data_IF_131312750628
#
_entry.id   IF_131312750628
#
_cell.length_a   1.000
_cell.length_b   1.000
_cell.length_c   1.000
_cell.angle_alpha   90.00
_cell.angle_beta   90.00
_cell.angle_gamma   90.00
#
_symmetry.space_group_name_H-M   'P 1'
#
loop_
_entity.id
_entity.type
_entity.pdbx_description
1 polymer ?
#
# COMPACT_ATOMS: atom_id res chain seq x y z
N UNK A 1 9.05 58.98 -63.61
CA UNK A 1 9.29 57.65 -65.08
C UNK A 1 9.64 56.38 -64.59
N UNK A 2 8.31 55.56 -63.88
CA UNK A 2 8.13 54.15 -63.29
C UNK A 2 8.58 53.31 -64.76
N UNK A 3 9.51 52.45 -64.75
CA UNK A 3 9.90 51.52 -66.03
C UNK A 3 8.81 50.53 -65.31
N UNK A 4 7.70 49.79 -66.08
CA UNK A 4 7.02 48.78 -65.74
C UNK A 4 7.94 47.42 -66.40
N UNK A 5 8.94 46.63 -65.47
CA UNK A 5 9.45 44.88 -66.12
C UNK A 5 8.40 44.21 -65.69
N UNK A 6 7.42 43.76 -66.74
CA UNK A 6 7.24 42.23 -66.70
C UNK A 6 7.99 40.80 -66.62
N UNK A 7 7.85 40.36 -65.65
CA UNK A 7 9.18 39.23 -65.54
C UNK A 7 7.65 37.82 -65.93
N UNK A 8 7.99 37.16 -66.90
CA UNK A 8 7.38 35.88 -67.36
C UNK A 8 7.79 34.65 -66.63
N UNK A 9 6.63 34.10 -66.16
CA UNK A 9 7.90 32.73 -65.24
C UNK A 9 7.08 32.14 -66.09
N UNK A 10 8.09 31.09 -66.87
CA UNK A 10 7.61 29.58 -67.50
C UNK A 10 8.25 28.77 -66.36
N UNK A 11 7.14 27.74 -66.05
CA UNK A 11 7.41 26.13 -65.22
C UNK A 11 7.20 25.78 -65.98
N UNK A 12 9.00 24.99 -65.82
CA UNK A 12 9.21 23.35 -66.29
C UNK A 12 8.77 22.13 -65.55
N UNK A 13 8.29 21.08 -66.37
CA UNK A 13 8.19 20.19 -65.19
C UNK A 13 8.77 19.60 -64.25
N UNK A 14 9.02 18.60 -63.71
CA UNK A 14 9.90 17.77 -62.95
C UNK A 14 10.03 16.44 -63.54
N UNK A 15 11.39 15.98 -63.89
CA UNK A 15 11.98 14.92 -64.54
C UNK A 15 11.90 13.85 -63.41
N UNK A 16 11.29 12.78 -63.64
CA UNK A 16 11.40 11.77 -62.82
C UNK A 16 12.19 10.79 -62.99
N UNK A 17 13.19 10.26 -62.20
CA UNK A 17 14.16 9.69 -62.52
C UNK A 17 13.56 8.38 -61.41
N UNK A 18 13.05 7.01 -62.79
CA UNK A 18 12.41 5.77 -61.87
C UNK A 18 14.17 5.33 -61.74
N UNK A 19 14.50 4.80 -60.73
CA UNK A 19 15.39 4.33 -59.72
C UNK A 19 14.50 2.30 -59.99
N UNK A 20 14.99 1.35 -60.43
CA UNK A 20 14.09 -0.02 -60.50
C UNK A 20 14.51 -0.57 -58.89
N UNK A 21 13.23 -0.68 -58.40
CA UNK A 21 12.99 -1.39 -56.78
C UNK A 21 13.13 -2.80 -56.52
N UNK A 22 14.85 -2.60 -56.20
CA UNK A 22 15.36 -3.92 -55.59
C UNK A 22 14.13 -4.34 -54.34
N UNK A 23 13.84 -5.54 -54.55
CA UNK A 23 12.96 -5.97 -53.33
C UNK A 23 13.09 -6.38 -52.24
N UNK A 24 13.32 -5.83 -50.94
CA UNK A 24 13.74 -6.32 -49.77
C UNK A 24 12.91 -7.81 -49.65
N UNK A 25 13.75 -8.48 -49.11
CA UNK A 25 13.20 -9.74 -48.72
C UNK A 25 12.32 -9.47 -47.34
N UNK A 26 11.01 -10.25 -47.39
CA UNK A 26 10.09 -9.71 -46.18
C UNK A 26 10.85 -10.36 -44.49
N UNK A 27 11.27 -9.58 -43.72
CA UNK A 27 11.10 -9.93 -42.54
C UNK A 27 10.20 -10.74 -42.06
N UNK A 28 10.52 -11.81 -41.11
CA UNK A 28 9.68 -12.79 -40.37
C UNK A 28 8.68 -11.83 -39.54
N UNK A 29 7.19 -11.98 -39.32
CA UNK A 29 6.44 -10.85 -38.60
C UNK A 29 7.10 -11.32 -36.93
N UNK A 30 7.45 -10.27 -36.32
CA UNK A 30 7.83 -9.75 -35.13
C UNK A 30 6.82 -9.98 -34.36
N UNK A 31 7.04 -11.20 -32.97
CA UNK A 31 5.53 -11.49 -32.40
C UNK A 31 5.33 -10.16 -31.61
N UNK A 32 4.34 -10.01 -32.28
CA UNK A 32 3.72 -8.85 -31.37
C UNK A 32 3.41 -8.90 -29.79
N UNK A 33 4.50 -8.17 -28.68
CA UNK A 33 3.87 -8.24 -27.46
C UNK A 33 2.54 -8.05 -27.22
N UNK A 34 1.73 -9.66 -26.75
CA UNK A 34 0.45 -9.19 -26.52
C UNK A 34 0.62 -8.70 -24.91
N UNK A 35 -0.23 -7.03 -25.18
CA UNK A 35 -0.83 -6.69 -23.91
C UNK A 35 -1.98 -6.70 -23.42
N UNK A 36 -0.95 -7.78 -22.61
CA UNK A 36 -2.49 -9.09 -21.70
C UNK A 36 -2.92 -7.70 -20.85
N UNK A 37 -3.84 -7.46 -21.06
CA UNK A 37 -5.14 -6.46 -20.32
C UNK A 37 -5.27 -7.62 -19.22
N UNK A 38 -4.84 -6.55 -17.89
CA UNK A 38 -5.22 -7.22 -16.34
C UNK A 38 -6.75 -7.90 -16.68
N UNK A 39 -6.86 -8.95 -16.44
CA UNK A 39 -8.03 -9.89 -16.25
C UNK A 39 -8.81 -9.63 -15.11
N UNK A 40 -8.92 -8.99 -14.50
CA UNK A 40 -9.72 -8.32 -13.13
C UNK A 40 -9.02 -7.34 -12.12
N UNK A 41 -10.27 -6.80 -11.68
CA UNK A 41 -10.19 -5.38 -11.13
C UNK A 41 -10.46 -6.02 -9.60
N UNK A 42 -9.40 -4.94 -8.34
CA UNK A 42 -9.47 -4.85 -7.26
C UNK A 42 -9.79 -3.45 -7.19
N UNK A 43 -10.35 -3.29 -6.17
CA UNK A 43 -10.61 -2.55 -5.51
C UNK A 43 -10.06 -1.96 -3.65
N UNK A 44 -9.06 -1.78 -3.33
CA UNK A 44 -7.89 -1.97 -2.06
C UNK A 44 -8.51 -0.77 -1.15
N UNK A 45 -9.48 -0.88 -0.26
CA UNK A 45 -10.11 0.55 0.85
C UNK A 45 -8.99 0.51 2.00
N UNK A 46 -8.41 1.20 2.31
CA UNK A 46 -7.99 1.76 3.27
C UNK A 46 -8.89 2.22 4.68
N UNK A 47 -8.70 2.04 5.55
CA UNK A 47 -9.44 2.37 6.32
C UNK A 47 -8.24 3.32 7.20
N UNK A 48 -8.49 4.63 7.55
CA UNK A 48 -7.84 5.34 8.11
C UNK A 48 -9.10 6.71 8.54
N UNK A 49 -7.92 7.73 9.19
CA UNK A 49 -9.06 9.10 9.88
C UNK A 49 -8.40 10.18 8.61
N UNK A 50 -9.47 10.83 9.02
CA UNK A 50 -9.51 12.03 7.80
C UNK A 50 -8.06 13.10 8.71
N UNK A 51 -7.57 13.42 9.98
CA UNK A 51 -6.57 13.69 10.68
C UNK A 51 -5.19 13.02 10.15
N UNK A 52 -5.34 11.74 9.83
CA UNK A 52 -3.82 10.80 9.76
C UNK A 52 -3.73 11.36 8.18
N UNK A 53 -3.78 12.37 7.55
CA UNK A 53 -2.58 13.35 6.24
C UNK A 53 -0.99 12.69 5.69
N UNK A 54 -0.53 12.92 7.15
CA UNK A 54 1.02 12.62 6.62
C UNK A 54 0.89 10.44 6.74
N UNK A 55 -0.18 9.58 7.54
CA UNK A 55 0.16 8.86 7.11
C UNK A 55 -0.13 8.35 5.25
N UNK A 56 -1.40 8.76 4.96
CA UNK A 56 -2.25 8.59 4.16
C UNK A 56 -0.92 8.72 2.85
N UNK A 57 -0.34 10.20 2.59
CA UNK A 57 0.91 10.24 2.14
C UNK A 57 2.17 9.55 2.01
N UNK A 58 2.34 9.09 3.10
CA UNK A 58 2.97 8.14 3.01
C UNK A 58 3.16 6.66 2.11
N UNK A 59 1.65 6.32 2.67
CA UNK A 59 1.14 5.07 2.01
C UNK A 59 0.96 5.76 0.36
N UNK A 60 0.84 6.40 -0.21
CA UNK A 60 1.04 6.89 -1.77
C UNK A 60 2.39 6.55 -2.11
N UNK A 61 3.26 7.11 -1.26
CA UNK A 61 4.93 6.83 -1.68
C UNK A 61 5.24 5.43 -2.05
N UNK A 62 4.40 4.33 -0.96
CA UNK A 62 4.67 3.05 -1.33
C UNK A 62 3.66 2.34 -2.62
N UNK A 63 2.71 2.48 -2.29
CA UNK A 63 1.83 1.97 -3.40
C UNK A 63 1.59 2.86 -4.41
N UNK A 64 2.14 3.69 -5.06
CA UNK A 64 1.82 4.22 -5.93
C UNK A 64 3.17 4.05 -6.83
N UNK A 65 4.12 2.83 -6.36
CA UNK A 65 5.19 2.52 -6.90
C UNK A 65 4.93 0.90 -6.90
N UNK A 66 3.97 0.58 -6.97
CA UNK A 66 2.95 -0.97 -7.06
C UNK A 66 2.28 -0.74 -8.34
N UNK A 67 2.72 -2.16 -8.87
CA UNK A 67 1.55 -2.23 -10.00
C UNK A 67 1.36 -4.07 -10.09
N UNK A 68 0.32 -4.24 -11.07
CA UNK A 68 0.53 -5.91 -11.06
C UNK A 68 -0.08 -5.97 -12.72
N UNK A 69 0.40 -7.00 -13.41
CA UNK A 69 0.54 -6.94 -14.63
C UNK A 69 -1.21 -8.29 -15.20
N UNK A 70 -1.53 -8.93 -13.62
CA UNK A 70 -2.82 -9.46 -13.21
C UNK A 70 -3.71 -8.98 -13.06
N UNK A 71 -4.04 -7.66 -12.73
CA UNK A 71 -4.97 -7.00 -12.33
C UNK A 71 -4.89 -5.86 -12.34
N UNK A 72 -5.88 -4.90 -12.38
CA UNK A 72 -6.23 -3.49 -11.90
C UNK A 72 -6.09 -3.09 -10.73
N UNK A 73 -5.71 -2.74 -9.84
CA UNK A 73 -5.44 -2.39 -8.98
C UNK A 73 -5.48 -0.98 -8.27
N UNK A 74 -6.89 -0.48 -7.86
CA UNK A 74 -7.06 0.75 -7.22
C UNK A 74 -7.05 0.64 -5.35
N UNK A 75 -6.21 1.87 -4.94
CA UNK A 75 -6.00 2.04 -3.99
C UNK A 75 -7.19 2.87 -3.22
N UNK A 76 -8.32 3.14 -2.23
CA UNK A 76 -8.91 4.18 -1.85
C UNK A 76 -9.06 4.50 -0.63
N UNK A 77 -8.43 5.52 0.07
CA UNK A 77 -8.46 5.87 1.62
C UNK A 77 -10.29 6.13 1.79
N UNK A 78 -10.60 5.52 3.30
CA UNK A 78 -11.76 5.24 3.47
C UNK A 78 -11.92 5.98 5.55
N UNK A 79 -12.88 7.29 5.28
CA UNK A 79 -13.30 7.83 6.80
C UNK A 79 -14.51 7.88 6.45
N UNK A 80 -15.10 8.47 7.38
CA UNK A 80 -16.67 8.95 7.66
C UNK A 80 -16.34 10.26 7.33
N UNK A 81 -17.79 11.02 7.83
CA UNK A 81 -17.41 12.97 7.47
C UNK A 81 -16.74 13.93 8.45
N UNK A 82 -16.24 14.33 7.64
CA UNK A 82 -15.55 15.51 8.26
C UNK A 82 -15.91 16.50 9.21
N UNK A 83 -15.53 16.44 10.19
CA UNK A 83 -16.08 17.08 11.37
C UNK A 83 -15.16 18.39 11.45
N UNK A 84 -14.10 18.62 11.33
CA UNK A 84 -13.07 19.61 11.43
C UNK A 84 -13.13 20.78 10.42
N UNK A 85 -13.10 21.90 10.51
CA UNK A 85 -12.36 22.94 9.56
C UNK A 85 -11.15 22.86 8.55
N UNK A 86 -9.98 22.54 9.45
CA UNK A 86 -8.55 21.92 8.85
C UNK A 86 -9.07 20.77 7.57
N UNK A 87 -9.43 20.02 8.26
CA UNK A 87 -10.06 18.42 7.58
C UNK A 87 -10.64 18.50 5.99
N UNK A 88 -11.98 19.61 6.32
CA UNK A 88 -12.22 19.82 5.25
C UNK A 88 -11.41 20.86 3.46
N UNK A 89 -10.63 21.89 4.27
CA UNK A 89 -9.40 22.51 3.52
C UNK A 89 -7.97 20.95 2.47
N UNK A 90 -8.01 20.34 3.86
CA UNK A 90 -6.48 19.08 3.71
C UNK A 90 -7.24 18.02 2.34
N UNK A 91 -8.19 17.96 3.03
CA UNK A 91 -8.88 16.66 2.24
C UNK A 91 -9.02 17.22 0.73
N UNK A 92 -9.93 18.46 0.90
CA UNK A 92 -10.08 18.48 -0.32
C UNK A 92 -9.30 18.95 -1.25
N UNK A 93 -7.82 19.16 -1.23
CA UNK A 93 -6.20 19.21 -1.59
C UNK A 93 -6.12 18.33 -2.18
N UNK A 94 -6.25 16.82 -1.51
CA UNK A 94 -5.82 15.58 -1.36
C UNK A 94 -6.81 15.13 -2.66
N UNK A 95 -8.20 15.57 -2.29
CA UNK A 95 -8.94 14.97 -3.41
C UNK A 95 -9.05 15.73 -4.61
N UNK A 96 -8.74 16.80 -5.09
CA UNK A 96 -8.33 17.18 -5.88
C UNK A 96 -6.78 16.84 -6.88
N UNK A 97 -5.83 16.56 -5.38
CA UNK A 97 -4.57 16.28 -5.98
C UNK A 97 -4.57 14.56 -6.69
N UNK A 98 -5.10 13.86 -5.49
CA UNK A 98 -5.26 12.28 -5.99
C UNK A 98 -6.44 11.42 -6.43
N UNK A 99 -7.46 12.07 -6.01
CA UNK A 99 -8.29 10.77 -6.63
C UNK A 99 -8.60 9.92 -6.10
N UNK A 100 -8.35 9.71 -4.76
CA UNK A 100 -8.23 8.40 -3.96
C UNK A 100 -8.87 8.40 -2.69
N UNK A 101 -9.75 9.27 -2.63
CA UNK A 101 -10.17 9.05 -1.05
C UNK A 101 -12.16 9.26 -1.40
N UNK A 102 -12.41 8.40 -0.74
CA UNK A 102 -14.08 7.98 -0.39
C UNK A 102 -14.69 8.66 0.95
N UNK A 103 -15.57 9.36 1.13
CA UNK A 103 -15.94 10.01 2.32
C UNK A 103 -17.43 9.20 2.63
N UNK A 104 -17.24 8.24 3.75
CA UNK A 104 -18.51 8.06 4.00
C UNK A 104 -19.92 8.77 4.68
N UNK A 105 -20.86 8.67 4.57
CA UNK A 105 -21.94 8.89 5.34
C UNK A 105 -22.37 8.40 6.79
N UNK A 106 -21.17 8.70 7.56
CA UNK A 106 -21.09 8.14 8.89
C UNK A 106 -20.57 9.26 10.05
N UNK A 107 -20.34 8.39 11.16
CA UNK A 107 -19.57 9.15 11.84
C UNK A 107 -18.52 7.98 12.24
N UNK A 108 -16.63 9.07 12.50
CA UNK A 108 -15.60 8.22 12.18
C UNK A 108 -15.71 7.05 13.65
N UNK A 109 -15.81 5.86 13.37
CA UNK A 109 -15.71 5.16 14.03
C UNK A 109 -15.10 3.49 13.80
N UNK A 110 -14.18 2.58 14.87
CA UNK A 110 -14.19 1.51 14.23
C UNK A 110 -15.07 0.15 14.36
N UNK A 111 -15.79 0.18 15.81
CA UNK A 111 -16.62 -0.78 16.12
C UNK A 111 -18.33 -0.33 15.87
N UNK A 112 -18.84 0.64 15.20
CA UNK A 112 -20.02 1.12 15.26
C UNK A 112 -20.72 1.70 13.64
N UNK A 113 -20.47 0.57 13.16
CA UNK A 113 -20.77 0.44 11.37
C UNK A 113 -20.52 1.04 10.42
N UNK A 114 -18.85 1.93 10.75
CA UNK A 114 -18.02 1.91 9.47
C UNK A 114 -18.00 1.25 8.44
N UNK A 115 -17.81 -0.54 9.00
CA UNK A 115 -17.52 -1.29 7.76
C UNK A 115 -18.39 -1.75 7.13
N UNK A 116 -20.02 -1.32 7.37
CA UNK A 116 -21.16 -1.60 6.78
C UNK A 116 -21.27 -0.44 5.90
N UNK A 117 -21.14 0.64 6.45
CA UNK A 117 -21.53 1.33 5.65
C UNK A 117 -20.58 1.81 4.39
N UNK A 118 -19.34 1.22 4.32
CA UNK A 118 -18.29 1.36 3.81
C UNK A 118 -19.28 0.21 2.69
N UNK A 119 -19.27 -1.16 2.61
CA UNK A 119 -19.76 -2.01 1.42
C UNK A 119 -20.84 -1.73 1.03
N UNK A 120 -22.41 -1.02 1.90
CA UNK A 120 -23.63 -1.41 1.51
C UNK A 120 -23.37 0.14 1.00
N UNK A 121 -22.78 1.43 0.91
CA UNK A 121 -22.52 2.40 -0.46
C UNK A 121 -21.88 2.26 -1.17
N UNK A 122 -21.13 1.15 -1.27
CA UNK A 122 -20.03 0.81 -2.75
C UNK A 122 -20.76 0.78 -4.24
N UNK A 123 -21.81 0.15 -4.07
CA UNK A 123 -22.68 -0.40 -5.33
C UNK A 123 -23.51 1.16 -5.74
N UNK A 124 -23.63 2.11 -4.70
CA UNK A 124 -24.41 3.19 -5.44
C UNK A 124 -23.35 4.53 -5.46
N UNK A 125 -22.25 4.25 -5.11
CA UNK A 125 -20.79 5.61 -5.23
C UNK A 125 -19.99 5.09 -6.46
N UNK A 126 -20.01 3.61 -6.88
CA UNK A 126 -18.97 3.94 -7.63
C UNK A 126 -19.42 3.30 -9.06
N UNK A 127 -18.97 4.46 -10.40
CA UNK A 127 -19.39 3.94 -11.56
C UNK A 127 -19.60 2.54 -12.35
N UNK A 128 -18.96 1.51 -11.38
CA UNK A 128 -18.35 0.43 -12.16
C UNK A 128 -18.59 -0.79 -11.38
N UNK A 129 -18.62 -1.63 -11.32
CA UNK A 129 -18.05 -2.98 -10.16
C UNK A 129 -17.32 -3.65 -10.38
N UNK A 130 -16.15 -3.92 -9.11
CA UNK A 130 -14.90 -4.35 -9.29
C UNK A 130 -15.19 -6.02 -9.06
N UNK A 131 -14.26 -6.64 -9.43
CA UNK A 131 -14.20 -8.30 -9.26
C UNK A 131 -14.14 -8.59 -7.55
N UNK A 132 -13.62 -7.56 -7.20
CA UNK A 132 -12.90 -7.88 -5.65
C UNK A 132 -12.90 -6.43 -5.08
N UNK A 133 -13.33 -6.41 -3.93
CA UNK A 133 -13.08 -5.21 -3.04
C UNK A 133 -12.38 -6.13 -1.60
N UNK A 134 -11.70 -5.50 -1.15
CA UNK A 134 -10.45 -5.57 0.06
C UNK A 134 -10.61 -4.28 1.38
N UNK A 135 -11.29 -4.68 2.24
CA UNK A 135 -10.73 -3.95 3.64
C UNK A 135 -9.58 -3.74 3.76
N UNK A 136 -8.72 -3.16 4.41
CA UNK A 136 -7.15 -3.03 5.13
C UNK A 136 -7.34 -2.05 6.29
N UNK A 137 -6.43 -2.10 7.21
CA UNK A 137 -6.20 -0.88 7.87
C UNK A 137 -4.79 -0.26 7.28
N UNK A 138 -4.66 0.82 7.62
CA UNK A 138 -3.38 1.86 7.15
C UNK A 138 -1.80 1.11 7.99
N UNK A 139 -2.04 0.38 8.79
CA UNK A 139 -0.93 -0.08 9.44
C UNK A 139 -0.60 -1.14 8.99
N UNK A 140 -0.69 -1.78 7.52
CA UNK A 140 -0.61 -3.09 6.45
C UNK A 140 0.12 -2.49 5.44
N UNK A 141 1.06 -3.17 5.06
CA UNK A 141 1.93 -3.06 4.01
C UNK A 141 1.49 -4.49 3.25
N UNK A 142 0.94 -3.97 2.08
CA UNK A 142 0.32 -5.30 0.93
C UNK A 142 1.35 -4.63 -0.31
N UNK A 143 1.12 -6.09 -1.05
CA UNK A 143 2.12 -6.50 -2.03
C UNK A 143 0.93 -6.62 -3.19
N UNK A 144 1.03 -5.53 -4.66
CA UNK A 144 -0.22 -5.42 -5.20
C UNK A 144 -0.10 -7.01 -6.28
N UNK A 145 1.50 -7.19 -6.92
CA UNK A 145 1.56 -7.97 -7.79
C UNK A 145 1.09 -9.92 -6.90
N UNK A 146 1.38 -9.67 -5.61
CA UNK A 146 1.46 -10.99 -4.54
C UNK A 146 -0.03 -11.16 -4.13
N UNK A 147 -0.68 -10.38 -4.01
CA UNK A 147 -2.17 -10.31 -3.82
C UNK A 147 -3.09 -10.60 -5.39
N UNK A 148 -2.52 -10.18 -6.38
CA UNK A 148 -3.30 -10.48 -7.41
C UNK A 148 -2.98 -11.90 -7.89
N UNK A 149 -1.86 -12.23 -7.65
CA UNK A 149 -1.27 -13.69 -7.85
C UNK A 149 -1.99 -14.61 -6.93
N UNK A 150 -2.30 -14.30 -5.93
CA UNK A 150 -3.17 -15.52 -4.84
C UNK A 150 -4.30 -15.25 -5.25
N UNK A 151 -5.02 -14.10 -6.10
CA UNK A 151 -6.48 -14.06 -5.87
C UNK A 151 -6.73 -14.16 -7.54
N UNK A 152 -6.00 -14.53 -8.47
CA UNK A 152 -6.02 -15.12 -9.71
C UNK A 152 -6.98 -16.28 -10.13
N UNK A 153 -6.43 -17.99 -9.13
CA UNK A 153 -6.87 -18.58 -9.27
C UNK A 153 -8.18 -18.67 -8.71
N UNK A 154 -9.05 -17.79 -8.36
CA UNK A 154 -10.13 -17.84 -6.78
C UNK A 154 -11.48 -17.99 -7.86
N UNK A 155 -12.54 -18.19 -7.25
CA UNK A 155 -14.09 -17.63 -8.14
C UNK A 155 -13.98 -16.54 -7.63
N UNK A 156 -14.70 -15.76 -8.76
CA UNK A 156 -15.56 -14.37 -8.47
C UNK A 156 -17.01 -13.89 -8.01
N UNK A 157 -17.39 -14.98 -7.38
CA UNK A 157 -18.09 -15.08 -7.23
C UNK A 157 -18.47 -15.87 -5.47
N UNK A 158 -19.50 -15.31 -4.78
CA UNK A 158 -19.57 -16.11 -3.29
C UNK A 158 -17.63 -15.99 -2.17
N UNK A 159 -16.90 -15.10 -3.03
CA UNK A 159 -15.57 -14.85 -2.39
C UNK A 159 -15.61 -14.35 -1.02
N UNK A 160 -14.83 -15.39 0.04
CA UNK A 160 -14.75 -14.66 1.28
C UNK A 160 -12.87 -14.86 1.74
N UNK A 161 -12.04 -13.78 1.58
CA UNK A 161 -10.49 -14.30 1.58
C UNK A 161 -9.91 -13.36 2.69
N UNK A 162 -8.96 -14.21 3.17
CA UNK A 162 -8.08 -13.12 4.21
C UNK A 162 -7.07 -14.14 4.86
N UNK A 163 -7.14 -13.29 6.41
CA UNK A 163 -6.27 -14.50 7.20
C UNK A 163 -7.38 -14.95 8.32
N UNK A 164 -7.57 -16.33 8.65
CA UNK A 164 -8.28 -16.81 9.41
C UNK A 164 -7.77 -16.66 10.98
N UNK A 165 -9.23 -16.76 11.50
CA UNK A 165 -9.03 -16.46 13.19
C UNK A 165 -9.65 -17.47 13.49
N UNK A 166 -8.99 -18.68 14.93
CA UNK A 166 -7.75 -18.13 15.32
C UNK A 166 -6.21 -18.57 14.71
N UNK A 167 -5.35 -17.93 14.98
CA UNK A 167 -3.99 -17.85 13.96
C UNK A 167 -3.43 -19.24 14.07
N UNK A 168 -3.50 -20.62 14.95
CA UNK A 168 -3.40 -21.31 14.67
C UNK A 168 -4.05 -22.90 13.84
N UNK A 169 -5.56 -21.87 13.25
CA UNK A 169 -6.37 -22.40 12.43
C UNK A 169 -5.62 -22.43 10.67
N UNK A 170 -6.04 -23.48 10.33
CA UNK A 170 -5.34 -23.45 8.67
C UNK A 170 -7.05 -23.25 7.63
N UNK A 171 -8.19 -23.61 9.05
CA UNK A 171 -9.25 -23.97 7.94
C UNK A 171 -10.37 -22.45 8.18
N UNK A 172 -9.95 -22.23 6.57
CA UNK A 172 -10.82 -21.02 6.75
C UNK A 172 -12.56 -20.88 7.45
N UNK A 173 -13.19 -21.57 7.25
CA UNK A 173 -14.25 -21.62 7.73
C UNK A 173 -14.47 -21.50 9.49
N UNK A 174 -13.40 -21.49 9.88
CA UNK A 174 -13.56 -21.60 11.46
C UNK A 174 -14.39 -20.49 12.80
N UNK A 175 -13.74 -19.17 12.10
CA UNK A 175 -14.32 -18.35 12.70
C UNK A 175 -14.35 -16.96 11.35
N UNK A 176 -13.78 -16.58 11.25
CA UNK A 176 -13.67 -15.08 9.90
C UNK A 176 -12.23 -14.93 9.80
N UNK A 177 -11.89 -14.02 8.78
CA UNK A 177 -11.37 -13.25 8.33
C UNK A 177 -10.56 -11.84 9.29
N UNK A 178 -9.12 -11.77 9.76
CA UNK A 178 -9.26 -11.07 10.72
C UNK A 178 -8.85 -9.38 9.72
N UNK A 179 -9.14 -8.42 11.06
CA UNK A 179 -8.89 -6.38 10.65
C UNK A 179 -7.88 -6.60 9.98
N UNK A 180 -6.82 -7.01 9.84
CA UNK A 180 -5.59 -7.09 9.22
C UNK A 180 -5.47 -6.80 7.59
N UNK A 181 -6.84 -7.34 7.24
CA UNK A 181 -7.63 -7.30 5.57
C UNK A 181 -8.22 -8.57 5.05
N UNK A 182 -9.19 -8.48 4.29
CA UNK A 182 -10.34 -9.62 3.71
C UNK A 182 -10.35 -9.08 2.40
N UNK A 183 -10.74 -9.87 1.81
CA UNK A 183 -11.40 -10.12 0.54
C UNK A 183 -13.19 -10.60 0.27
N UNK A 184 -13.83 -9.33 -0.48
CA UNK A 184 -14.97 -9.51 -1.01
C UNK A 184 -14.91 -9.59 -2.68
N UNK A 185 -15.90 -10.65 -2.93
CA UNK A 185 -16.61 -10.51 -4.27
C UNK A 185 -17.22 -9.80 -4.39
N UNK A 186 -17.82 -9.06 -5.66
CA UNK A 186 -18.56 -7.99 -6.03
C UNK A 186 -20.08 -8.43 -5.47
N UNK A 187 -20.41 -9.96 -5.46
CA UNK A 187 -21.76 -10.05 -5.43
C UNK A 187 -22.02 -10.34 -4.12
N UNK A 188 -20.64 -10.48 -3.05
CA UNK A 188 -21.27 -10.45 -1.66
C UNK A 188 -21.62 -8.71 -0.83
N UNK A 189 -20.65 -7.98 -1.75
CA UNK A 189 -20.90 -6.90 -1.46
C UNK A 189 -22.12 -5.67 -1.89
N UNK A 190 -22.87 -6.77 -3.01
CA UNK A 190 -24.31 -6.51 -3.44
C UNK A 190 -25.06 -6.72 -2.09
N UNK A 191 -24.68 -8.34 -1.77
CA UNK A 191 -25.91 -8.49 -1.00
C UNK A 191 -25.59 -7.85 0.30
N UNK A 192 -24.34 -7.41 0.79
CA UNK A 192 -24.45 -6.78 1.94
C UNK A 192 -25.29 -5.71 1.67
N UNK A 193 -24.92 -4.93 0.88
CA UNK A 193 -25.68 -3.45 0.41
C UNK A 193 -27.44 -3.89 0.45
N UNK A 194 -28.00 -4.81 0.45
CA UNK A 194 -29.66 -5.23 0.39
C UNK A 194 -29.68 -6.08 1.88
N UNK A 195 -29.01 -6.80 2.36
CA UNK A 195 -29.63 -7.95 3.32
C UNK A 195 -29.84 -7.34 4.43
N UNK A 196 -30.91 -7.65 5.38
CA UNK A 196 -31.41 -7.34 6.64
C UNK A 196 -30.70 -7.84 7.42
N UNK A 197 -29.82 -9.08 7.59
CA UNK A 197 -28.75 -9.62 8.43
C UNK A 197 -27.34 -8.76 8.67
N UNK A 198 -27.13 -8.26 7.24
CA UNK A 198 -26.09 -7.39 7.84
C UNK A 198 -26.27 -6.05 8.45
N UNK A 199 -27.85 -5.48 7.89
CA UNK A 199 -27.91 -4.54 8.51
C UNK A 199 -28.50 -4.46 9.87
N UNK A 200 -28.93 -5.19 10.62
CA UNK A 200 -28.87 -5.61 11.45
C UNK A 200 -28.53 -5.92 12.48
N UNK A 201 -27.08 -5.87 12.32
CA UNK A 201 -25.87 -6.31 13.36
C UNK A 201 -24.92 -5.50 13.04
N UNK A 202 -24.50 -4.19 13.38
CA UNK A 202 -23.34 -3.08 12.89
C UNK A 202 -22.56 -3.22 14.25
N UNK A 203 -23.03 -3.01 15.39
CA UNK A 203 -22.06 -2.52 16.42
C UNK A 203 -21.15 -3.68 17.28
N UNK A 204 -20.04 -3.64 17.34
CA UNK A 204 -19.10 -4.81 17.39
C UNK A 204 -17.73 -4.79 17.20
N UNK A 205 -16.72 -5.47 16.76
CA UNK A 205 -15.82 -5.89 15.97
C UNK A 205 -15.98 -6.17 14.99
N UNK A 206 -15.61 -5.03 13.46
CA UNK A 206 -15.56 -5.12 12.86
C UNK A 206 -15.43 -6.58 11.51
N UNK A 207 -14.45 -6.76 11.98
CA UNK A 207 -13.75 -8.47 10.87
C UNK A 207 -14.68 -9.36 11.53
N UNK A 208 -14.80 -9.34 12.84
CA UNK A 208 -15.98 -10.45 13.61
C UNK A 208 -16.87 -10.54 13.07
N UNK A 209 -17.87 -9.28 13.01
CA UNK A 209 -19.18 -9.10 12.15
C UNK A 209 -19.24 -9.23 10.82
N UNK A 210 -18.47 -9.19 10.13
CA UNK A 210 -18.26 -9.07 8.43
C UNK A 210 -18.57 -10.96 8.55
N UNK A 211 -17.65 -11.35 9.25
CA UNK A 211 -17.60 -12.68 9.52
C UNK A 211 -18.82 -13.55 9.59
N UNK A 212 -19.91 -13.43 11.14
CA UNK A 212 -20.79 -13.53 11.59
C UNK A 212 -22.14 -13.30 10.45
N UNK A 213 -22.01 -11.99 9.48
CA UNK A 213 -23.30 -11.41 8.37
C UNK A 213 -23.15 -12.68 7.06
N UNK A 214 -21.68 -12.97 6.87
CA UNK A 214 -21.82 -13.74 5.64
C UNK A 214 -22.00 -15.21 6.19
N UNK A 215 -21.70 -15.94 7.38
CA UNK A 215 -22.43 -17.36 8.49
C UNK A 215 -23.93 -17.46 8.42
N UNK A 216 -24.33 -16.33 8.59
CA UNK A 216 -26.10 -16.25 8.87
C UNK A 216 -26.79 -15.98 7.65
N UNK A 217 -25.99 -14.86 6.90
CA UNK A 217 -26.66 -15.46 5.78
C UNK A 217 -26.28 -16.09 4.35
N UNK A 218 -25.62 -17.42 4.67
CA UNK A 218 -25.33 -18.00 3.88
C UNK A 218 -24.27 -18.15 2.70
N UNK A 219 -23.47 -17.07 3.24
CA UNK A 219 -22.76 -16.46 1.93
C UNK A 219 -21.23 -16.56 1.87
N UNK A 220 -20.45 -16.34 1.27
CA UNK A 220 -18.94 -16.79 1.66
C UNK A 220 -18.93 -18.12 1.81
N UNK A 221 -19.29 -19.12 0.64
CA UNK A 221 -18.57 -20.41 1.27
C UNK A 221 -17.38 -20.36 -0.25
N UNK A 222 -17.49 -19.75 -0.92
CA UNK A 222 -15.60 -19.89 -1.50
C UNK A 222 -15.22 -19.16 -0.83
N UNK A 223 -14.51 -19.67 0.57
CA UNK A 223 -13.55 -19.03 1.34
C UNK A 223 -12.49 -19.71 1.48
N UNK A 224 -11.27 -18.31 1.20
CA UNK A 224 -9.64 -19.04 2.08
C UNK A 224 -8.97 -18.36 2.50
N UNK A 225 -8.22 -19.16 3.18
CA UNK A 225 -6.75 -18.48 4.35
C UNK A 225 -5.85 -18.15 3.18
N UNK A 226 -5.38 -16.74 3.46
CA UNK A 226 -3.90 -16.43 2.81
C UNK A 226 -3.26 -16.55 3.92
N UNK A 227 -2.95 -18.08 4.09
CA UNK A 227 -2.03 -18.40 5.25
C UNK A 227 -0.24 -19.40 4.30
N UNK A 228 1.09 -19.30 4.33
CA UNK A 228 1.23 -17.87 5.02
C UNK A 228 1.43 -16.60 4.46
N UNK A 229 0.77 -16.31 3.36
CA UNK A 229 0.96 -14.72 2.69
C UNK A 229 0.49 -13.85 3.21
N UNK A 230 -0.37 -13.56 4.40
CA UNK A 230 -0.97 -12.36 5.29
C UNK A 230 -0.75 -13.13 6.81
N UNK A 231 -0.23 -12.52 7.25
CA UNK A 231 0.30 -12.69 8.73
C UNK A 231 0.99 -11.34 9.54
N UNK A 232 0.85 -11.11 10.94
CA UNK A 232 1.64 -9.83 11.44
C UNK A 232 3.51 -9.51 11.54
N UNK A 233 3.40 -8.55 11.33
CA UNK A 233 5.04 -8.33 11.67
C UNK A 233 5.89 -9.62 12.81
N UNK A 234 6.82 -9.80 12.38
CA UNK A 234 7.45 -10.47 13.10
C UNK A 234 7.66 -10.12 14.69
N UNK A 235 7.86 -11.16 15.19
CA UNK A 235 7.40 -10.74 17.20
C UNK A 235 6.42 -9.74 17.66
N UNK A 236 5.67 -9.35 17.22
CA UNK A 236 4.44 -8.52 17.32
C UNK A 236 3.19 -9.78 18.15
N UNK A 237 2.91 -10.65 17.80
CA UNK A 237 2.16 -11.37 19.35
C UNK A 237 2.55 -12.88 19.33
N UNK A 238 3.47 -13.58 18.78
CA UNK A 238 4.41 -14.92 18.71
C UNK A 238 3.39 -16.45 17.95
N UNK A 239 1.96 -15.67 17.66
CA UNK A 239 1.04 -16.48 17.13
C UNK A 239 0.60 -16.17 16.09
N UNK A 240 0.39 -15.01 15.94
CA UNK A 240 -0.02 -15.15 14.00
C UNK A 240 0.97 -14.28 13.39
N UNK A 241 2.30 -14.52 13.43
CA UNK A 241 3.04 -13.39 12.73
C UNK A 241 4.39 -14.82 12.47
N UNK A 242 5.23 -14.58 11.47
CA UNK A 242 6.43 -15.36 11.21
C UNK A 242 7.41 -14.76 10.28
N UNK A 243 8.45 -15.38 9.78
CA UNK A 243 9.39 -14.43 9.69
C UNK A 243 9.16 -14.07 7.81
N UNK A 244 9.67 -12.81 7.49
CA UNK A 244 8.98 -12.24 5.83
C UNK A 244 9.36 -13.25 4.87
N UNK A 245 8.81 -13.45 4.36
CA UNK A 245 8.86 -14.72 3.29
C UNK A 245 8.65 -13.79 1.69
N UNK A 246 9.23 -14.72 0.56
CA UNK A 246 8.91 -14.39 -0.73
C UNK A 246 7.27 -13.83 -1.07
N UNK A 247 6.69 -14.88 -0.41
CA UNK A 247 5.11 -15.10 -1.05
C UNK A 247 4.60 -14.19 -0.24
N UNK A 248 5.11 -12.99 0.46
CA UNK A 248 3.97 -12.40 1.33
C UNK A 248 3.20 -11.37 0.63
N UNK A 249 1.86 -11.78 0.63
CA UNK A 249 0.53 -11.10 0.11
C UNK A 249 0.67 -9.58 1.34
N UNK A 250 0.70 -9.50 2.61
CA UNK A 250 0.33 -8.53 3.51
C UNK A 250 0.81 -8.98 4.64
N UNK A 251 1.86 -8.03 5.50
CA UNK A 251 1.84 -7.76 6.01
C UNK A 251 1.49 -6.91 7.53
N UNK A 252 1.12 -7.11 8.36
CA UNK A 252 0.15 -5.92 9.18
C UNK A 252 0.76 -5.94 10.59
N UNK A 253 0.24 -4.71 11.13
CA UNK A 253 0.99 -4.47 12.63
C UNK A 253 1.93 -3.64 12.72
N UNK A 254 2.23 -2.65 11.25
CA UNK A 254 3.26 -2.03 11.26
C UNK A 254 2.90 -0.51 11.65
N UNK A 255 3.43 -0.57 13.13
CA UNK A 255 2.91 0.47 14.04
C UNK A 255 4.32 1.33 14.10
N UNK A 256 5.01 1.46 13.86
CA UNK A 256 6.45 1.90 14.39
C UNK A 256 7.10 2.22 13.09
N UNK A 257 7.96 3.16 12.96
CA UNK A 257 8.56 3.71 11.73
C UNK A 257 9.84 2.54 10.72
N UNK A 258 10.37 1.57 12.20
CA UNK A 258 11.72 1.25 12.12
C UNK A 258 10.74 -0.15 11.32
N UNK A 259 9.55 -0.74 11.41
CA UNK A 259 9.02 -1.82 11.01
C UNK A 259 8.96 -1.32 9.94
N UNK A 260 8.33 0.01 9.24
CA UNK A 260 8.08 -0.32 7.72
C UNK A 260 9.11 0.00 7.32
N UNK A 261 10.27 0.74 7.30
CA UNK A 261 12.58 0.80 7.00
C UNK A 261 11.94 -0.58 6.66
N UNK A 262 11.79 -1.48 7.31
CA UNK A 262 12.56 -3.14 7.59
C UNK A 262 11.20 -3.93 6.23
N UNK A 263 9.72 -4.14 6.54
CA UNK A 263 9.52 -4.49 5.49
C UNK A 263 9.57 -4.20 3.96
N UNK A 264 9.77 -2.56 3.72
CA UNK A 264 10.25 -2.22 2.35
C UNK A 264 11.59 -1.94 1.91
N UNK A 265 12.32 -2.30 2.77
CA UNK A 265 13.94 -2.72 2.29
C UNK A 265 13.82 -3.93 1.88
N UNK A 266 13.14 -5.07 2.22
CA UNK A 266 12.84 -6.87 2.08
C UNK A 266 12.24 -6.58 0.75
N UNK A 267 11.26 -6.01 0.80
CA UNK A 267 10.47 -6.22 -0.66
C UNK A 267 10.38 -5.32 -1.49
N UNK A 268 11.05 -4.45 -1.26
CA UNK A 268 11.63 -3.08 -2.64
C UNK A 268 12.82 -3.16 -2.83
N UNK A 269 13.84 -4.06 -3.82
CA UNK A 269 15.21 -4.42 -3.84
C UNK A 269 15.74 -3.13 -4.24
N UNK A 270 15.30 -2.05 -4.61
CA UNK A 270 15.83 -0.77 -5.18
C UNK A 270 15.91 0.49 -4.08
N UNK A 271 15.78 0.42 -2.71
CA UNK A 271 15.75 1.27 -1.90
C UNK A 271 17.43 0.86 -1.53
N UNK A 272 18.39 1.69 -2.37
CA UNK A 272 19.76 1.30 -2.24
C UNK A 272 20.02 2.51 -0.49
N UNK A 273 19.64 1.97 0.38
CA UNK A 273 20.37 2.29 1.25
C UNK A 273 21.71 2.48 1.21
N UNK A 274 22.57 4.14 0.68
CA UNK A 274 24.11 4.12 0.59
C UNK A 274 24.38 4.33 1.99
N UNK A 275 24.88 3.17 2.59
CA UNK A 275 25.54 3.42 4.35
C UNK A 275 26.54 4.46 4.16
N UNK A 276 26.31 5.62 4.94
CA UNK A 276 26.98 6.50 5.27
C UNK A 276 28.15 5.88 5.82
N UNK A 277 29.21 5.65 6.00
CA UNK A 277 30.42 5.05 6.95
C UNK A 277 31.27 6.52 7.54
N UNK A 278 30.09 6.42 8.58
CA UNK A 278 30.76 7.44 9.68
C UNK A 278 32.10 7.00 9.91
N UNK A 279 33.38 7.85 9.31
CA UNK A 279 34.43 7.93 10.08
C UNK A 279 34.73 8.42 11.41
N UNK A 280 34.83 7.34 12.10
CA UNK A 280 35.38 7.62 13.73
C UNK A 280 36.02 6.32 14.19
N UNK A 281 37.52 6.80 14.44
CA UNK A 281 38.50 5.70 15.10
C UNK A 281 37.83 4.79 16.05
N UNK A 282 37.56 3.67 16.23
CA UNK A 282 38.57 3.41 17.34
C UNK A 282 38.85 1.78 17.56
N UNK A 283 40.58 1.63 17.60
CA UNK A 283 41.13 0.58 17.46
C UNK A 283 40.26 -0.98 17.96
N UNK A 284 40.65 -2.12 17.12
CA UNK A 284 41.35 -3.08 17.50
C UNK A 284 41.69 -4.17 16.37
N UNK A 285 42.82 -4.51 15.95
CA UNK A 285 43.35 -5.57 14.98
C UNK A 285 43.07 -6.99 14.98
N UNK A 286 43.50 -7.25 13.67
CA UNK A 286 44.00 -8.25 13.38
C UNK A 286 43.17 -9.54 13.37
N UNK A 287 43.43 -10.10 12.13
CA UNK A 287 41.86 -11.39 11.19
C UNK A 287 43.54 -12.06 11.23
N UNK A 288 43.36 -13.08 12.44
CA UNK A 288 44.12 -14.28 11.31
C UNK A 288 43.51 -16.22 11.90
N UNK A 289 43.40 -16.40 10.39
CA UNK A 289 42.71 -17.90 10.16
C UNK A 289 43.91 -18.54 10.28
N UNK A 290 43.17 -20.27 10.87
CA UNK A 290 43.47 -21.09 10.15
C UNK A 290 43.23 -22.44 10.87
N UNK A 291 42.36 -23.65 10.55
CA UNK A 291 42.51 -25.05 10.34
C UNK A 291 42.81 -25.84 11.67
N UNK A 292 42.31 -26.72 12.21
CA UNK A 292 42.60 -28.20 12.28
C UNK A 292 42.62 -28.55 14.06
N UNK A 293 41.53 -29.49 13.92
CA UNK A 293 41.30 -31.23 14.59
C UNK A 293 41.67 -30.76 16.26
N UNK A 294 40.64 -31.63 16.89
CA UNK A 294 41.24 -32.92 18.05
C UNK A 294 40.27 -32.36 19.06
N UNK A 295 39.47 -33.95 19.40
CA UNK A 295 38.88 -34.70 19.98
C UNK A 295 39.22 -35.06 21.53
N UNK A 296 38.96 -35.00 22.79
CA UNK A 296 38.67 -35.43 23.82
C UNK A 296 38.58 -34.77 25.39
N UNK A 297 37.46 -35.29 25.92
CA UNK A 297 36.85 -35.39 27.30
C UNK A 297 37.96 -35.03 28.17
N UNK A 298 37.19 -34.30 29.83
CA UNK A 298 36.81 -35.03 30.70
C UNK A 298 36.25 -34.11 31.78
N UNK A 299 34.63 -34.35 32.23
CA UNK A 299 34.55 -34.40 33.60
C UNK A 299 34.41 -32.93 34.82
N UNK A 300 32.84 -32.42 34.89
CA UNK A 300 32.09 -32.60 35.91
C UNK A 300 32.85 -31.69 37.16
N UNK A 301 32.24 -30.63 37.69
CA UNK A 301 32.20 -30.24 39.48
C UNK A 301 31.01 -29.25 39.31
N UNK A 302 30.06 -30.25 40.02
CA UNK A 302 28.29 -29.53 40.42
C UNK A 302 28.83 -28.26 41.63
N UNK A 303 27.89 -27.12 41.51
CA UNK A 303 27.08 -27.32 43.14
C UNK A 303 25.83 -26.35 43.07
N UNK A 304 24.88 -26.31 43.74
CA UNK A 304 23.54 -26.39 43.64
C UNK A 304 23.99 -25.23 44.98
N UNK A 305 23.12 -24.04 45.25
CA UNK A 305 22.17 -24.20 45.82
C UNK A 305 21.34 -22.54 46.11
N UNK A 306 20.37 -22.62 45.84
CA UNK A 306 19.07 -21.89 47.18
C UNK A 306 18.61 -20.25 46.79
N UNK A 307 17.49 -20.03 46.46
CA UNK A 307 16.73 -18.86 46.64
C UNK A 307 16.01 -18.08 48.15
N UNK A 308 15.59 -17.34 48.36
CA UNK A 308 13.82 -17.25 48.39
C UNK A 308 13.66 -15.76 48.11
N UNK A 309 12.11 -16.12 48.03
CA UNK A 309 11.10 -15.24 47.98
C UNK A 309 10.83 -13.76 48.56
N UNK A 310 10.01 -12.96 48.28
CA UNK A 310 8.93 -12.14 49.39
C UNK A 310 8.48 -11.07 48.37
N UNK A 311 7.12 -11.06 48.38
CA UNK A 311 6.03 -9.89 48.04
C UNK A 311 6.00 -8.90 48.39
N UNK A 312 5.67 -8.22 47.12
CA UNK A 312 5.28 -6.93 47.27
C UNK A 312 4.21 -5.95 46.32
N UNK A 313 3.08 -5.74 46.52
CA UNK A 313 1.87 -4.89 45.37
C UNK A 313 2.11 -3.67 45.67
N UNK A 314 1.87 -2.98 44.31
CA UNK A 314 2.17 -1.42 44.12
C UNK A 314 1.15 -0.64 42.29
N UNK A 315 0.41 -0.03 42.62
CA UNK A 315 -0.70 -0.19 41.81
C UNK A 315 0.48 1.31 40.27
N UNK A 316 0.31 1.57 39.35
CA UNK A 316 0.31 2.55 38.58
C UNK A 316 0.91 3.99 38.76
N UNK A 317 1.74 4.89 37.99
CA UNK A 317 0.69 5.12 36.34
C UNK A 317 1.94 5.58 35.63
N UNK A 318 0.86 5.72 34.45
CA UNK A 318 1.41 6.04 33.02
C UNK A 318 2.07 7.30 33.19
N UNK A 319 2.93 7.21 32.18
CA UNK A 319 3.62 8.72 32.34
C UNK A 319 3.74 8.90 30.12
N UNK A 320 3.39 9.94 30.21
CA UNK A 320 2.60 10.16 28.64
C UNK A 320 4.57 10.78 28.05
N UNK A 321 5.62 10.46 27.42
CA UNK A 321 6.45 11.18 26.68
C UNK A 321 5.81 11.74 25.25
N UNK A 322 5.69 13.05 25.22
CA UNK A 322 5.42 13.25 23.83
C UNK A 322 6.81 13.92 23.78
N UNK A 323 7.81 13.05 23.09
CA UNK A 323 8.92 13.87 22.88
C UNK A 323 9.20 13.66 21.33
N UNK A 324 8.58 14.81 20.32
CA UNK A 324 8.39 15.62 19.44
C UNK A 324 10.76 15.55 18.29
N UNK A 325 10.74 14.74 17.99
CA UNK A 325 12.00 14.67 17.58
C UNK A 325 11.43 15.45 15.94
N UNK A 326 11.94 16.86 15.83
CA UNK A 326 11.81 17.86 14.63
C UNK A 326 13.32 17.51 13.61
N UNK A 327 14.28 16.28 14.33
CA UNK A 327 15.59 16.45 13.71
C UNK A 327 15.16 15.83 12.02
N UNK A 328 14.11 15.58 11.57
CA UNK A 328 13.89 14.64 10.44
C UNK A 328 13.89 15.76 8.60
N UNK A 329 13.94 17.25 9.13
CA UNK A 329 13.88 17.97 7.75
C UNK A 329 14.91 18.49 7.66
N UNK A 330 16.48 18.04 8.46
CA UNK A 330 17.72 18.58 7.46
C UNK A 330 18.22 18.33 6.23
N UNK A 331 17.83 17.29 5.47
CA UNK A 331 18.11 16.51 3.92
C UNK A 331 17.93 17.07 2.69
N UNK A 332 16.90 18.13 2.87
CA UNK A 332 16.08 18.83 1.48
C UNK A 332 16.78 20.06 1.75
N UNK A 333 18.08 20.58 1.96
CA UNK A 333 18.47 22.31 1.50
C UNK A 333 19.63 22.43 0.48
N UNK A 334 19.67 22.76 -0.74
CA UNK A 334 20.27 23.30 -1.33
C UNK A 334 21.33 22.14 -2.08
N UNK A 335 20.90 22.10 -3.80
CA UNK A 335 21.62 21.33 -4.66
C UNK A 335 20.14 21.36 -5.70
N UNK A 336 18.93 21.63 -5.65
CA UNK A 336 18.14 21.34 -6.66
C UNK A 336 17.56 22.57 -7.39
N UNK A 337 17.63 23.95 -7.36
CA UNK A 337 17.21 24.87 -7.53
C UNK A 337 18.29 25.86 -8.23
N UNK A 338 19.34 25.13 -9.32
CA UNK A 338 20.18 26.97 -9.80
C UNK A 338 20.36 25.73 -11.40
N UNK A 339 19.57 26.00 -12.31
CA UNK A 339 19.70 26.11 -13.75
C UNK A 339 18.50 27.17 -14.73
N UNK A 340 19.19 28.09 -14.65
CA UNK A 340 19.01 28.80 -15.85
C UNK A 340 17.38 29.70 -15.75
N UNK A 341 17.46 30.62 -15.88
CA UNK A 341 16.99 32.12 -16.61
C UNK A 341 18.37 32.84 -16.66
N UNK A 342 18.71 33.79 -17.70
CA UNK A 342 19.24 34.81 -18.41
C UNK A 342 18.00 35.44 -18.87
N UNK A 343 17.80 36.89 -18.18
CA UNK A 343 17.56 38.27 -19.17
C UNK A 343 17.24 39.10 -17.81
N UNK A 344 18.11 39.86 -17.40
CA UNK A 344 17.98 41.18 -18.09
C UNK A 344 16.69 42.34 -17.26
N UNK A 345 16.48 43.11 -16.07
CA UNK A 345 16.16 44.67 -15.94
C UNK A 345 14.39 44.67 -15.82
N UNK A 346 14.46 45.87 -15.09
CA UNK A 346 14.15 45.77 -13.65
C UNK A 346 12.86 45.52 -13.38
N UNK A 347 12.80 46.21 -12.05
CA UNK A 347 11.37 46.04 -10.72
C UNK A 347 11.24 47.87 -11.48
N UNK A 348 9.69 48.15 -11.22
CA UNK A 348 8.74 49.20 -11.15
C UNK A 348 7.72 48.21 -10.22
N UNK A 349 7.44 49.98 -8.98
CA UNK A 349 6.42 49.80 -8.22
C UNK A 349 5.22 49.86 -7.95
N UNK A 350 4.82 49.31 -6.95
CA UNK A 350 3.00 49.87 -6.29
C UNK A 350 2.15 50.86 -7.28
N UNK A 351 1.00 50.10 -7.17
CA UNK A 351 -0.03 50.70 -6.39
C UNK A 351 -1.64 50.83 -7.36
N UNK A 352 -2.28 50.91 -6.49
CA UNK A 352 -4.24 51.29 -6.57
C UNK A 352 -4.64 50.54 -7.72
N UNK A 353 -6.25 50.01 -7.38
CA UNK A 353 -7.37 50.65 -7.32
C UNK A 353 -8.35 49.13 -6.55
N UNK A 354 -8.91 49.66 -5.45
CA UNK A 354 -10.12 49.30 -5.51
C UNK A 354 -11.33 50.37 -5.93
N UNK A 355 -12.25 49.03 -6.62
CA UNK A 355 -13.45 49.30 -6.52
C UNK A 355 -14.24 48.73 -8.04
#
# INVERSE_FOLDING_TARGET
MRIHYIILFFILPPIVILLPFLSLPSLPPTPTPTSTSPSFSILIAVFTRADLYERRHFLRLIYNTQSSPLASVHLNFIFCNLTKPEQRILVALEILRFDDIIILNCSENMNSGKTHTFFSSLPRILPHPYDYVMKADDDVFIRFSNLAASLLPLPRRDLYYGFVIPCPSMDPFREYMSGMGFVLSWDLVEWISVSEIAAGEVIGPEDKLVGKWLKEGGKGMNRYSEKPGMYDYPGSNGRCSHDLIPATVAVHRLKRWEQWVHVIRVFKKNVVCAEVEEQGQCSLGFIETSSSQGVVTTQEYENETVSPDINGVGSSPCIDEDDKDESWMQFITEEAWCSNVSTSEPCEDLSTYAN
#
